data_IF_765281283769
#
_entry.id   IF_765281283769
#
_cell.length_a   1.000
_cell.length_b   1.000
_cell.length_c   1.000
_cell.angle_alpha   90.00
_cell.angle_beta   90.00
_cell.angle_gamma   90.00
#
_symmetry.space_group_name_H-M   'P 1'
#
loop_
_entity.id
_entity.type
_entity.pdbx_description
1 polymer ?
#
# COMPACT_ATOMS: atom_id res chain seq x y z
N UNK A 1 -25.85 5.62 -26.94
CA UNK A 1 -24.97 6.14 -27.00
C UNK A 1 -24.75 7.26 -25.82
N UNK A 2 -23.75 7.61 -24.93
CA UNK A 2 -24.02 8.47 -23.94
C UNK A 2 -24.05 10.26 -24.47
N UNK A 3 -24.68 11.17 -24.23
CA UNK A 3 -24.68 12.40 -24.80
C UNK A 3 -23.11 13.29 -24.65
N UNK A 4 -22.74 12.85 -26.03
CA UNK A 4 -21.44 13.81 -26.08
C UNK A 4 -21.47 15.44 -26.33
N UNK A 5 -22.88 15.72 -26.52
CA UNK A 5 -22.94 17.48 -26.71
C UNK A 5 -22.46 18.11 -26.02
N UNK A 6 -21.57 18.90 -26.14
CA UNK A 6 -21.16 20.26 -24.91
C UNK A 6 -19.41 19.33 -24.03
N UNK A 7 -18.80 18.60 -24.71
CA UNK A 7 -17.71 18.02 -24.47
C UNK A 7 -16.81 18.71 -25.08
N UNK A 8 -15.25 19.08 -24.34
CA UNK A 8 -14.15 19.02 -24.89
C UNK A 8 -13.50 18.26 -24.75
N UNK A 9 -12.59 17.89 -26.42
CA UNK A 9 -11.52 17.15 -26.28
C UNK A 9 -9.97 17.49 -25.25
N UNK A 10 -10.01 17.07 -24.51
CA UNK A 10 -8.43 17.17 -23.79
C UNK A 10 -7.55 16.70 -24.40
N UNK A 11 -7.38 15.06 -25.09
CA UNK A 11 -6.77 14.39 -25.51
C UNK A 11 -6.53 14.91 -27.21
N UNK A 12 -5.62 15.16 -27.85
CA UNK A 12 -5.65 15.00 -29.28
C UNK A 12 -6.51 14.10 -30.21
N UNK A 13 -6.73 12.34 -29.51
CA UNK A 13 -6.93 11.47 -30.32
C UNK A 13 -8.73 11.70 -30.02
N UNK A 14 -8.80 12.58 -28.96
CA UNK A 14 -10.67 12.81 -28.59
C UNK A 14 -10.70 11.58 -27.10
N UNK A 15 -9.83 10.62 -27.23
CA UNK A 15 -9.71 9.29 -25.91
C UNK A 15 -10.05 10.04 -24.48
N UNK A 16 -9.98 11.20 -23.97
CA UNK A 16 -10.52 12.29 -23.12
C UNK A 16 -11.27 13.12 -23.53
N UNK A 17 -12.15 13.57 -22.99
CA UNK A 17 -13.71 14.54 -23.15
C UNK A 17 -14.00 14.97 -21.54
N UNK A 18 -14.04 16.18 -21.88
CA UNK A 18 -14.65 16.97 -20.77
C UNK A 18 -15.31 17.87 -20.56
N UNK A 19 -16.36 17.99 -19.31
CA UNK A 19 -17.55 18.49 -19.20
C UNK A 19 -17.19 19.55 -18.12
N UNK A 20 -16.74 21.02 -17.76
CA UNK A 20 -17.34 21.60 -17.01
C UNK A 20 -18.39 21.89 -16.12
N UNK A 21 -18.70 21.36 -14.88
CA UNK A 21 -19.87 21.28 -14.41
C UNK A 21 -20.16 22.29 -13.20
N UNK A 22 -18.71 22.71 -12.37
CA UNK A 22 -18.69 24.07 -11.86
C UNK A 22 -17.56 24.92 -11.89
N UNK A 23 -17.44 25.79 -12.42
CA UNK A 23 -16.46 26.52 -12.36
C UNK A 23 -15.65 26.72 -11.29
N UNK A 24 -14.14 26.89 -11.32
CA UNK A 24 -13.27 27.91 -10.46
C UNK A 24 -13.35 29.42 -10.06
N UNK A 25 -13.10 29.68 -9.13
CA UNK A 25 -13.79 31.15 -8.71
C UNK A 25 -12.65 31.62 -9.39
N UNK A 26 -12.24 33.19 -9.99
CA UNK A 26 -11.76 33.74 -10.55
C UNK A 26 -10.41 33.96 -9.53
N UNK A 27 -10.59 34.38 -8.65
CA UNK A 27 -9.39 34.33 -7.45
C UNK A 27 -8.73 32.95 -7.42
N UNK A 28 -9.35 31.81 -7.58
CA UNK A 28 -8.04 30.86 -7.52
C UNK A 28 -7.14 30.45 -8.25
N UNK A 29 -5.90 30.01 -7.69
CA UNK A 29 -5.22 30.10 -7.95
C UNK A 29 -5.19 28.90 -9.27
N UNK A 30 -4.14 29.46 -10.48
CA UNK A 30 -3.16 28.63 -11.56
C UNK A 30 -2.66 27.43 -11.28
N UNK A 31 -3.31 26.63 -11.29
CA UNK A 31 -2.32 25.75 -10.71
C UNK A 31 -0.83 25.09 -11.96
N UNK A 32 0.54 25.00 -11.01
CA UNK A 32 1.19 24.35 -11.63
C UNK A 32 1.63 23.09 -11.35
N UNK A 33 1.75 22.11 -12.73
CA UNK A 33 1.86 21.02 -12.60
C UNK A 33 3.63 20.55 -13.68
N UNK A 34 4.05 20.63 -12.10
CA UNK A 34 5.42 19.97 -11.97
C UNK A 34 5.17 18.39 -11.18
N UNK A 35 6.19 17.47 -12.11
CA UNK A 35 6.59 16.08 -11.36
C UNK A 35 6.72 16.15 -9.81
N UNK A 36 5.61 15.55 -8.84
CA UNK A 36 5.33 15.61 -8.21
C UNK A 36 4.46 16.48 -7.31
N UNK A 37 4.16 17.45 -7.62
CA UNK A 37 2.63 17.85 -7.58
C UNK A 37 1.89 16.98 -7.23
N UNK A 38 0.77 17.64 -5.84
CA UNK A 38 0.25 16.94 -4.98
C UNK A 38 -1.32 17.16 -5.78
N UNK A 39 -1.96 16.68 -6.39
CA UNK A 39 -3.44 16.96 -6.41
C UNK A 39 -4.24 16.07 -5.60
N UNK A 40 -4.73 17.04 -5.01
CA UNK A 40 -5.77 16.74 -3.31
C UNK A 40 -7.40 16.95 -4.14
N UNK A 41 -8.29 15.81 -4.39
CA UNK A 41 -9.37 16.06 -4.99
C UNK A 41 -10.35 14.80 -4.33
N UNK A 42 -11.58 14.98 -4.76
CA UNK A 42 -12.55 14.47 -4.45
C UNK A 42 -13.03 13.51 -5.59
N UNK A 43 -13.31 12.40 -5.88
CA UNK A 43 -14.16 11.74 -7.38
C UNK A 43 -15.06 10.69 -7.17
N UNK A 44 -16.11 10.58 -8.50
CA UNK A 44 -16.67 9.21 -8.09
C UNK A 44 -16.14 8.59 -9.53
N UNK A 45 -16.50 7.51 -9.18
CA UNK A 45 -16.43 7.00 -10.86
C UNK A 45 -17.83 5.99 -11.25
N UNK A 46 -18.40 5.94 -12.76
CA UNK A 46 -19.47 5.88 -13.17
C UNK A 46 -19.10 4.95 -14.69
N UNK A 47 -20.26 3.62 -14.73
CA UNK A 47 -20.09 2.93 -15.77
C UNK A 47 -21.38 3.17 -16.43
N UNK A 48 -21.16 3.17 -17.99
CA UNK A 48 -22.48 2.74 -18.58
C UNK A 48 -22.94 1.54 -18.88
N UNK A 49 -23.87 1.09 -18.52
CA UNK A 49 -24.50 -0.67 -18.68
C UNK A 49 -25.38 -0.30 -19.56
N UNK A 50 -25.47 -1.43 -20.46
CA UNK A 50 -26.47 -1.78 -21.56
C UNK A 50 -27.76 -2.21 -20.49
N UNK A 51 -28.80 -1.35 -20.76
CA UNK A 51 -30.23 -2.16 -20.03
C UNK A 51 -30.10 -3.85 -20.30
N UNK A 52 -29.46 -4.35 -19.32
CA UNK A 52 -30.03 -5.88 -19.75
C UNK A 52 -31.30 -6.27 -18.63
N UNK A 53 -32.43 -6.65 -20.02
CA UNK A 53 -33.82 -7.57 -19.53
C UNK A 53 -33.86 -7.98 -18.45
N UNK A 54 -35.07 -7.42 -17.29
CA UNK A 54 -34.51 -8.24 -15.99
C UNK A 54 -35.05 -9.81 -16.07
N UNK A 55 -33.70 -10.74 -16.00
CA UNK A 55 -33.70 -12.26 -16.02
C UNK A 55 -35.26 -12.29 -15.18
N UNK A 56 -36.30 -13.23 -15.82
CA UNK A 56 -36.90 -13.58 -15.36
C UNK A 56 -36.58 -14.70 -13.99
N UNK A 57 -36.77 -14.43 -13.07
CA UNK A 57 -36.07 -15.37 -11.59
C UNK A 57 -37.07 -16.31 -12.13
N UNK A 58 -36.69 -17.56 -13.01
CA UNK A 58 -36.16 -18.83 -12.55
C UNK A 58 -36.38 -19.49 -10.97
N UNK A 59 -37.59 -19.71 -10.54
CA UNK A 59 -38.06 -19.85 -9.34
C UNK A 59 -37.78 -21.18 -9.11
N UNK A 60 -37.04 -22.09 -8.92
CA UNK A 60 -36.57 -23.38 -8.56
C UNK A 60 -38.08 -24.22 -8.12
N UNK A 61 -38.42 -25.27 -9.24
CA UNK A 61 -38.74 -26.26 -8.33
C UNK A 61 -38.04 -27.49 -8.52
N UNK A 62 -37.39 -28.03 -7.64
CA UNK A 62 -36.74 -29.54 -7.46
C UNK A 62 -38.02 -30.27 -7.47
N UNK A 63 -37.69 -31.27 -8.81
CA UNK A 63 -38.40 -32.61 -8.94
C UNK A 63 -37.17 -33.43 -9.14
N UNK A 64 -37.24 -34.23 -8.10
CA UNK A 64 -36.04 -35.41 -8.23
C UNK A 64 -36.49 -37.19 -8.69
N UNK A 65 -35.82 -37.72 -8.97
CA UNK A 65 -36.04 -39.00 -9.35
C UNK A 65 -36.55 -39.59 -10.78
N UNK A 66 -35.59 -40.23 -11.79
CA UNK A 66 -34.70 -41.10 -11.24
C UNK A 66 -33.92 -41.92 -12.54
N UNK A 67 -32.58 -42.26 -12.33
CA UNK A 67 -31.85 -43.62 -12.82
C UNK A 67 -32.18 -43.75 -14.15
N UNK A 68 -31.35 -43.94 -15.76
CA UNK A 68 -30.75 -44.90 -15.54
C UNK A 68 -29.57 -44.44 -17.11
N UNK A 69 -28.36 -45.26 -16.76
CA UNK A 69 -27.40 -45.94 -17.72
C UNK A 69 -27.99 -45.52 -18.83
N UNK A 70 -26.78 -45.20 -20.07
CA UNK A 70 -25.82 -46.19 -21.04
C UNK A 70 -24.61 -45.87 -21.14
N UNK A 71 -23.56 -46.05 -21.10
CA UNK A 71 -21.99 -45.77 -21.37
C UNK A 71 -21.69 -45.95 -23.45
N UNK A 72 -21.45 -45.09 -23.54
CA UNK A 72 -20.32 -45.23 -24.77
C UNK A 72 -20.52 -45.47 -26.52
N UNK A 73 -19.08 -45.08 -26.78
CA UNK A 73 -18.35 -45.37 -28.23
C UNK A 73 -18.72 -44.81 -29.73
N UNK A 74 -17.62 -44.21 -29.94
CA UNK A 74 -17.35 -44.07 -30.84
C UNK A 74 -17.18 -44.60 -32.19
N UNK A 75 -17.35 -43.95 -33.47
CA UNK A 75 -16.97 -44.64 -34.66
C UNK A 75 -17.75 -43.53 -35.85
N UNK A 76 -17.49 -42.56 -37.04
CA UNK A 76 -16.30 -42.65 -37.67
C UNK A 76 -17.15 -43.14 -39.21
N UNK A 77 -16.60 -42.49 -40.23
CA UNK A 77 -16.72 -42.55 -42.12
C UNK A 77 -17.81 -42.98 -42.22
N UNK A 78 -18.25 -41.96 -43.39
CA UNK A 78 -18.78 -41.95 -44.58
C UNK A 78 -19.78 -42.98 -45.52
N UNK A 79 -20.74 -42.42 -46.21
CA UNK A 79 -21.13 -43.44 -47.06
C UNK A 79 -22.31 -42.88 -48.06
N UNK A 80 -21.88 -42.76 -49.15
CA UNK A 80 -22.50 -42.07 -50.36
C UNK A 80 -23.43 -42.99 -50.81
N UNK A 81 -25.08 -42.79 -51.57
CA UNK A 81 -25.79 -43.18 -52.33
C UNK A 81 -27.18 -42.72 -52.68
N UNK A 82 -27.56 -42.13 -53.32
CA UNK A 82 -28.64 -42.78 -54.33
C UNK A 82 -30.46 -42.91 -54.18
N UNK A 83 -31.18 -42.86 -54.47
CA UNK A 83 -31.94 -41.57 -55.57
C UNK A 83 -33.16 -41.68 -55.30
N UNK A 84 -33.98 -41.07 -55.89
CA UNK A 84 -35.05 -41.18 -56.49
C UNK A 84 -36.06 -39.20 -56.31
N UNK A 85 -35.73 -38.83 -57.49
CA UNK A 85 -36.42 -37.82 -57.92
C UNK A 85 -38.00 -37.79 -58.09
N UNK A 86 -39.27 -37.08 -57.78
CA UNK A 86 -40.20 -36.70 -58.31
C UNK A 86 -40.72 -35.04 -57.99
N UNK A 87 -39.97 -34.29 -58.55
CA UNK A 87 -41.03 -33.15 -58.50
C UNK A 87 -42.63 -33.00 -59.02
N UNK A 88 -43.19 -32.35 -58.35
CA UNK A 88 -44.50 -31.13 -59.25
C UNK A 88 -44.78 -30.38 -58.56
N UNK A 89 -45.05 -29.23 -59.82
CA UNK A 89 -45.12 -27.74 -59.81
C UNK A 89 -45.85 -26.82 -58.76
N UNK A 90 -45.20 -25.98 -58.73
CA UNK A 90 -45.91 -24.86 -57.89
C UNK A 90 -46.88 -24.14 -59.02
N UNK A 91 -48.19 -23.54 -57.78
CA UNK A 91 -48.78 -22.23 -58.31
C UNK A 91 -49.83 -22.39 -56.86
N UNK A 92 -50.02 -21.18 -56.34
CA UNK A 92 -49.87 -19.91 -56.42
C UNK A 92 -51.04 -19.15 -55.96
N UNK A 93 -51.11 -18.73 -54.62
CA UNK A 93 -51.73 -17.06 -54.54
C UNK A 93 -51.06 -16.71 -53.12
N UNK A 94 -51.04 -15.24 -53.90
CA UNK A 94 -50.87 -13.96 -52.84
C UNK A 94 -51.74 -13.93 -51.44
N UNK A 95 -51.69 -14.41 -50.02
CA UNK A 95 -52.17 -12.88 -49.11
C UNK A 95 -50.58 -12.28 -48.63
N UNK A 96 -51.19 -10.92 -48.46
CA UNK A 96 -50.79 -9.57 -47.93
C UNK A 96 -50.41 -9.73 -46.56
N UNK A 97 -48.91 -9.39 -45.89
CA UNK A 97 -48.97 -9.83 -44.26
C UNK A 97 -48.57 -8.02 -44.15
N UNK A 98 -48.84 -7.16 -43.83
CA UNK A 98 -48.71 -6.27 -43.38
C UNK A 98 -47.21 -6.19 -42.34
N UNK A 99 -46.26 -5.78 -42.66
CA UNK A 99 -45.03 -5.84 -41.56
C UNK A 99 -45.28 -4.72 -41.05
N UNK A 100 -46.12 -4.18 -40.17
CA UNK A 100 -45.41 -3.25 -39.15
C UNK A 100 -44.07 -3.15 -38.33
N UNK A 101 -43.69 -2.07 -39.00
CA UNK A 101 -42.40 -1.80 -38.49
C UNK A 101 -42.61 -1.49 -36.77
N UNK A 102 -41.93 -2.58 -36.11
CA UNK A 102 -41.65 -2.23 -34.55
C UNK A 102 -40.53 -1.62 -34.66
N UNK A 103 -40.13 -0.29 -34.43
CA UNK A 103 -39.24 0.82 -33.89
C UNK A 103 -38.88 -0.15 -32.44
N UNK A 104 -37.66 -0.68 -33.08
CA UNK A 104 -36.73 -1.00 -31.56
C UNK A 104 -36.52 0.54 -31.16
N UNK A 105 -37.19 1.01 -29.47
CA UNK A 105 -37.34 1.58 -28.48
C UNK A 105 -35.60 1.20 -28.30
N UNK A 106 -34.78 2.07 -28.53
CA UNK A 106 -33.32 2.40 -27.73
C UNK A 106 -32.98 2.47 -27.01
N UNK A 107 -32.98 1.39 -26.30
CA UNK A 107 -32.26 1.61 -24.56
C UNK A 107 -31.68 2.87 -24.34
N UNK A 108 -31.75 3.60 -23.69
CA UNK A 108 -30.93 4.81 -23.02
C UNK A 108 -30.00 3.85 -22.33
N UNK A 109 -28.08 3.69 -22.37
CA UNK A 109 -27.85 3.20 -21.13
C UNK A 109 -27.75 4.12 -20.02
N UNK A 110 -27.80 3.12 -19.16
CA UNK A 110 -28.01 3.19 -17.31
C UNK A 110 -26.46 3.68 -16.59
N UNK A 111 -26.81 5.02 -16.60
CA UNK A 111 -25.39 5.64 -15.53
C UNK A 111 -25.43 5.13 -14.43
N UNK A 112 -24.68 4.37 -13.64
CA UNK A 112 -24.20 3.13 -12.76
C UNK A 112 -22.85 3.68 -11.81
N UNK A 113 -22.87 4.26 -10.27
CA UNK A 113 -21.78 4.31 -9.71
C UNK A 113 -21.44 3.38 -8.88
N UNK A 114 -19.73 3.53 -9.72
CA UNK A 114 -19.15 2.05 -8.85
C UNK A 114 -18.02 2.46 -7.78
N UNK A 115 -17.38 3.41 -8.00
CA UNK A 115 -16.92 3.92 -6.39
C UNK A 115 -17.36 5.67 -6.26
N UNK A 116 -16.87 5.78 -4.98
CA UNK A 116 -16.74 7.34 -4.44
C UNK A 116 -15.89 7.23 -3.35
N UNK A 117 -14.76 8.43 -3.48
CA UNK A 117 -13.65 8.36 -3.06
C UNK A 117 -14.37 9.39 -1.62
N UNK A 118 -15.67 9.75 -1.50
CA UNK A 118 -16.02 10.68 -0.33
C UNK A 118 -16.82 9.57 0.77
N UNK A 119 -17.47 8.30 -0.01
CA UNK A 119 -18.30 6.95 0.85
C UNK A 119 -17.24 6.13 1.13
N UNK A 120 -15.90 6.75 0.82
CA UNK A 120 -14.80 5.74 1.02
C UNK A 120 -14.11 6.24 2.52
N UNK A 121 -13.84 7.78 2.53
CA UNK A 121 -13.16 8.65 3.44
C UNK A 121 -13.83 9.99 3.01
N UNK A 122 -14.88 10.40 4.10
CA UNK A 122 -15.01 11.58 3.77
C UNK A 122 -14.53 12.69 4.11
N UNK A 123 -13.73 12.45 4.92
CA UNK A 123 -12.74 13.78 5.73
C UNK A 123 -11.36 13.90 4.51
N UNK A 124 -10.57 13.03 4.08
CA UNK A 124 -9.71 12.57 3.56
C UNK A 124 -9.84 12.80 2.26
N UNK A 125 -9.80 13.67 1.39
CA UNK A 125 -9.22 13.48 -0.32
C UNK A 125 -8.42 12.79 -0.91
N UNK A 126 -8.84 12.23 -1.74
CA UNK A 126 -7.95 11.62 -2.41
C UNK A 126 -6.50 12.17 -3.11
N UNK A 127 -5.13 12.03 -2.86
CA UNK A 127 -4.15 12.35 -3.37
C UNK A 127 -3.66 11.51 -4.38
N UNK A 128 -3.11 12.35 -5.57
CA UNK A 128 -2.60 11.96 -6.63
C UNK A 128 -1.27 12.57 -6.90
N UNK A 129 -0.21 11.85 -7.10
CA UNK A 129 1.15 12.68 -7.07
C UNK A 129 1.52 12.47 -8.82
N UNK A 130 1.75 13.56 -9.42
CA UNK A 130 1.71 13.88 -10.82
C UNK A 130 3.31 13.34 -11.60
N UNK A 131 3.16 12.62 -12.11
CA UNK A 131 4.05 12.73 -13.29
C UNK A 131 5.09 11.05 -12.77
N UNK A 132 4.46 10.48 -11.92
CA UNK A 132 4.26 8.98 -11.58
C UNK A 132 3.95 7.79 -12.01
N UNK A 133 4.32 6.61 -12.65
CA UNK A 133 3.74 5.94 -13.85
C UNK A 133 2.61 4.76 -12.94
N UNK A 134 2.60 5.06 -11.79
CA UNK A 134 1.67 4.82 -11.13
C UNK A 134 -0.04 5.27 -10.58
N UNK A 135 -0.09 6.02 -11.19
CA UNK A 135 -1.57 6.89 -11.62
C UNK A 135 -2.16 6.02 -12.91
N UNK A 136 -3.62 5.90 -12.63
CA UNK A 136 -4.56 6.29 -13.65
C UNK A 136 -4.01 6.76 -14.75
N UNK A 137 -3.78 6.86 -16.09
CA UNK A 137 -3.35 7.98 -16.92
C UNK A 137 -4.37 9.01 -17.36
N UNK A 138 -5.76 8.56 -17.34
CA UNK A 138 -6.81 9.45 -17.78
C UNK A 138 -7.05 10.44 -16.73
N UNK A 139 -7.16 9.63 -15.04
CA UNK A 139 -7.67 10.56 -14.30
C UNK A 139 -6.00 11.27 -14.18
N UNK A 140 -5.15 11.28 -14.07
CA UNK A 140 -3.95 12.51 -14.64
C UNK A 140 -4.33 13.67 -15.22
N UNK A 141 -4.17 13.04 -16.68
CA UNK A 141 -4.51 14.37 -17.88
C UNK A 141 -5.99 14.88 -17.32
N UNK A 142 -6.84 14.06 -16.94
CA UNK A 142 -8.08 15.01 -16.61
C UNK A 142 -7.66 15.76 -15.48
N UNK A 143 -7.11 15.62 -14.29
CA UNK A 143 -6.63 16.63 -13.15
C UNK A 143 -5.67 17.55 -13.80
N UNK A 144 -4.77 17.29 -14.77
CA UNK A 144 -3.80 18.60 -15.51
C UNK A 144 -4.78 19.41 -15.73
N UNK A 145 -5.91 19.29 -16.21
CA UNK A 145 -6.66 19.85 -16.79
C UNK A 145 -7.70 20.94 -16.73
N UNK A 146 -7.64 21.09 -14.66
CA UNK A 146 -8.51 21.83 -14.32
C UNK A 146 -7.92 22.33 -13.49
N UNK A 147 -8.87 23.16 -13.18
CA UNK A 147 -8.34 25.00 -12.12
C UNK A 147 -8.98 24.11 -10.56
N UNK A 148 -7.96 24.93 -9.72
CA UNK A 148 -8.70 24.63 -8.08
C UNK A 148 -9.81 25.10 -8.12
N UNK A 149 -10.75 24.57 -7.03
CA UNK A 149 -12.27 24.46 -7.36
C UNK A 149 -13.24 24.08 -8.07
N UNK A 150 -12.20 23.63 -9.44
CA UNK A 150 -12.99 23.04 -10.67
C UNK A 150 -14.03 21.99 -9.93
N UNK A 151 -15.47 21.51 -10.48
CA UNK A 151 -15.52 20.54 -10.78
C UNK A 151 -15.81 20.34 -11.93
N UNK A 152 -15.74 18.82 -12.54
CA UNK A 152 -15.59 18.52 -14.07
C UNK A 152 -15.66 17.33 -14.18
N UNK A 153 -16.93 16.80 -15.37
CA UNK A 153 -16.86 15.45 -15.35
C UNK A 153 -16.04 15.11 -16.82
N UNK A 154 -15.64 13.95 -16.83
CA UNK A 154 -14.33 13.05 -17.90
C UNK A 154 -15.01 12.04 -18.15
N UNK A 155 -15.09 11.48 -19.75
CA UNK A 155 -15.23 10.12 -20.06
C UNK A 155 -13.61 10.08 -20.89
N UNK A 156 -13.54 8.58 -20.30
CA UNK A 156 -12.18 8.12 -20.47
C UNK A 156 -12.50 6.90 -21.40
N UNK A 157 -11.81 6.94 -22.29
CA UNK A 157 -11.95 5.52 -23.15
C UNK A 157 -10.99 4.57 -22.48
N UNK A 158 -10.93 3.12 -22.87
CA UNK A 158 -10.38 1.98 -22.37
C UNK A 158 -9.24 2.25 -22.06
N UNK A 159 -8.19 2.86 -22.69
CA UNK A 159 -6.75 2.97 -23.54
C UNK A 159 -6.12 4.29 -22.14
N UNK A 160 -7.19 4.75 -21.55
CA UNK A 160 -6.96 5.74 -21.18
C UNK A 160 -7.40 5.48 -19.19
N UNK A 161 -7.77 4.33 -18.98
CA UNK A 161 -8.40 3.85 -17.91
C UNK A 161 -7.77 2.61 -17.51
N UNK A 162 -6.78 2.16 -18.17
CA UNK A 162 -5.40 1.32 -17.81
C UNK A 162 -5.13 1.71 -16.09
N UNK A 163 -5.14 0.63 -15.48
CA UNK A 163 -4.41 0.64 -13.99
C UNK A 163 -5.67 0.93 -13.30
N UNK A 164 -7.14 1.44 -13.53
CA UNK A 164 -8.43 1.90 -12.66
C UNK A 164 -8.36 0.09 -11.81
N UNK A 165 -8.65 -0.65 -12.66
CA UNK A 165 -8.79 -1.82 -11.93
C UNK A 165 -7.90 -2.26 -10.24
N UNK A 166 -6.79 -2.27 -10.67
CA UNK A 166 -5.33 -2.03 -9.67
C UNK A 166 -5.55 -1.22 -8.75
N UNK A 167 -5.59 -0.13 -9.38
CA UNK A 167 -6.24 1.20 -7.67
C UNK A 167 -7.55 1.28 -6.97
N UNK A 168 -8.68 0.76 -7.46
CA UNK A 168 -9.75 0.30 -7.44
C UNK A 168 -9.53 -0.73 -6.26
N UNK A 169 -8.41 -1.84 -7.05
CA UNK A 169 -8.33 -3.15 -5.82
C UNK A 169 -6.98 -2.63 -4.10
N UNK A 170 -6.63 -1.83 -4.51
CA UNK A 170 -5.37 -1.40 -3.58
C UNK A 170 -6.76 -0.64 -2.54
N UNK A 171 -7.51 0.26 -2.92
CA UNK A 171 -8.43 1.49 -2.54
C UNK A 171 -9.18 0.45 -1.29
N UNK A 172 -9.83 -0.87 -2.02
CA UNK A 172 -10.64 -1.87 -1.39
C UNK A 172 -10.42 -2.59 -0.06
N UNK A 173 -8.76 -2.44 -0.23
CA UNK A 173 -8.02 -3.66 0.57
C UNK A 173 -7.50 -2.43 1.71
N UNK A 174 -6.99 -1.25 1.60
CA UNK A 174 -6.78 -0.43 2.51
C UNK A 174 -8.08 0.07 3.26
N UNK A 175 -9.65 0.04 2.41
CA UNK A 175 -10.76 0.14 3.63
C UNK A 175 -10.98 -1.12 4.67
N UNK A 176 -10.68 -2.62 3.72
CA UNK A 176 -10.48 -3.38 5.05
C UNK A 176 -9.66 -3.53 5.56
N UNK A 177 -8.64 -2.87 5.64
CA UNK A 177 -7.41 -2.99 6.73
C UNK A 177 -7.48 -2.17 7.56
N UNK A 178 -8.26 -0.66 7.40
CA UNK A 178 -8.74 -0.04 8.22
C UNK A 178 -9.69 -0.66 9.29
N UNK A 179 -10.91 -1.15 8.70
CA UNK A 179 -12.06 -1.69 9.20
C UNK A 179 -11.17 -2.65 10.25
N UNK A 180 -10.20 -3.70 9.82
CA UNK A 180 -9.64 -4.63 10.61
C UNK A 180 -8.45 -4.35 11.83
N UNK A 181 -8.08 -2.88 11.48
CA UNK A 181 -7.20 -2.15 12.70
C UNK A 181 -7.85 -1.71 13.92
N UNK A 182 -9.52 -1.51 13.32
CA UNK A 182 -10.83 -1.02 14.35
C UNK A 182 -10.67 -1.95 15.07
N UNK A 183 -10.65 -3.57 14.49
CA UNK A 183 -11.30 -4.78 15.57
C UNK A 183 -9.92 -5.45 15.74
N UNK A 184 -8.55 -5.03 15.88
CA UNK A 184 -7.65 -5.40 16.33
C UNK A 184 -6.55 -6.31 15.45
N UNK A 185 -7.59 -6.36 14.25
CA UNK A 185 -6.93 -7.44 13.66
C UNK A 185 -5.58 -7.21 12.46
N UNK A 186 -4.50 -8.19 12.68
CA UNK A 186 -3.33 -7.91 11.89
C UNK A 186 -4.18 -7.15 9.95
N UNK A 187 -3.63 -6.34 9.34
CA UNK A 187 -3.79 -5.71 7.98
C UNK A 187 -3.09 -7.12 6.92
N UNK A 188 -4.01 -7.22 6.01
CA UNK A 188 -3.81 -8.08 5.19
C UNK A 188 -2.90 -8.06 4.31
N UNK A 189 -1.53 -8.28 3.76
CA UNK A 189 -1.06 -7.58 2.29
C UNK A 189 -1.13 -8.59 0.89
N UNK A 190 -1.22 -7.22 0.66
CA UNK A 190 -1.46 -7.93 -1.55
C UNK A 190 -0.27 -9.43 -1.12
N UNK A 191 -0.73 -10.56 -1.11
CA UNK A 191 0.20 -11.85 -0.99
C UNK A 191 0.01 -11.91 -2.88
N UNK A 192 0.60 -12.50 -3.67
CA UNK A 192 0.64 -13.02 -4.49
C UNK A 192 0.95 -14.56 -4.06
N UNK A 193 0.33 -15.76 -4.74
CA UNK A 193 0.55 -16.58 -5.24
C UNK A 193 0.59 -18.26 -3.77
N UNK A 194 -1.27 -18.19 -3.90
CA UNK A 194 -1.67 -19.24 -2.98
C UNK A 194 -2.85 -19.29 -3.80
N UNK A 195 -2.78 -20.87 -3.94
CA UNK A 195 -4.30 -21.28 -4.74
C UNK A 195 -5.90 -21.64 -3.70
N UNK A 196 -5.57 -21.37 -2.71
CA UNK A 196 -6.72 -21.53 -1.66
C UNK A 196 -7.33 -20.02 -1.16
N UNK A 197 -6.53 -18.51 -1.38
CA UNK A 197 -7.13 -17.13 -1.53
C UNK A 197 -7.44 -16.71 -2.77
N UNK A 198 -7.44 -18.13 -3.82
CA UNK A 198 -7.93 -17.78 -5.03
C UNK A 198 -9.52 -17.49 -5.52
N UNK A 199 -10.20 -18.59 -4.43
CA UNK A 199 -11.49 -18.47 -4.52
C UNK A 199 -12.91 -17.49 -3.90
N UNK A 200 -12.30 -16.76 -2.70
CA UNK A 200 -12.47 -15.46 -1.81
C UNK A 200 -12.51 -14.26 -2.87
N UNK A 201 -11.50 -14.08 -3.53
CA UNK A 201 -10.89 -13.21 -4.26
C UNK A 201 -11.28 -13.14 -5.73
N UNK A 202 -11.76 -14.42 -6.45
CA UNK A 202 -12.50 -14.46 -7.33
C UNK A 202 -14.41 -13.68 -7.11
N UNK A 203 -14.67 -14.26 -6.25
CA UNK A 203 -16.03 -13.81 -5.70
C UNK A 203 -16.08 -12.29 -5.10
N UNK A 204 -15.13 -11.97 -4.61
CA UNK A 204 -14.82 -10.67 -4.37
C UNK A 204 -14.71 -9.26 -5.32
N UNK A 205 -13.95 -9.99 -6.63
CA UNK A 205 -13.94 -9.19 -7.77
C UNK A 205 -14.78 -9.44 -9.22
N UNK A 206 -15.76 -9.91 -8.94
CA UNK A 206 -16.55 -9.89 -9.55
C UNK A 206 -16.79 -8.47 -10.46
N UNK A 207 -17.31 -7.81 -9.69
CA UNK A 207 -17.55 -6.39 -9.91
C UNK A 207 -16.30 -5.20 -10.86
N UNK A 208 -14.94 -5.92 -10.53
CA UNK A 208 -13.96 -5.44 -10.64
C UNK A 208 -13.60 -5.78 -12.41
N UNK A 209 -14.18 -6.51 -12.35
CA UNK A 209 -13.90 -7.43 -13.97
C UNK A 209 -14.93 -6.84 -14.95
N UNK A 210 -15.96 -5.90 -14.62
CA UNK A 210 -16.58 -5.61 -15.21
C UNK A 210 -16.19 -3.74 -15.63
N UNK A 211 -14.92 -3.36 -15.11
CA UNK A 211 -14.23 -2.50 -15.54
C UNK A 211 -13.42 -2.49 -15.80
N UNK A 212 -12.65 -3.89 -16.52
CA UNK A 212 -12.08 -4.01 -17.47
C UNK A 212 -12.22 -3.79 -18.85
N UNK A 213 -11.42 -2.94 -19.73
CA UNK A 213 -11.75 -2.81 -21.07
C UNK A 213 -12.60 -1.74 -21.18
N UNK A 214 -13.39 -0.87 -20.41
CA UNK A 214 -14.56 -0.57 -20.65
C UNK A 214 -14.47 0.97 -20.26
N UNK A 215 -14.92 1.91 -21.15
CA UNK A 215 -14.73 3.65 -20.91
C UNK A 215 -14.98 3.93 -19.64
N UNK A 216 -14.54 4.59 -18.99
CA UNK A 216 -14.90 4.86 -17.16
C UNK A 216 -15.48 6.52 -17.76
N UNK A 217 -16.36 6.62 -16.64
CA UNK A 217 -17.04 8.58 -16.44
C UNK A 217 -15.90 8.75 -14.94
N UNK A 218 -15.34 10.03 -15.16
CA UNK A 218 -15.13 10.25 -13.88
C UNK A 218 -15.30 11.87 -13.64
N UNK A 219 -16.24 11.82 -12.29
CA UNK A 219 -16.36 13.23 -12.13
C UNK A 219 -15.72 13.79 -10.73
N UNK A 220 -14.76 14.55 -11.38
CA UNK A 220 -13.83 15.08 -10.19
C UNK A 220 -14.17 16.66 -9.75
N UNK A 221 -13.72 16.40 -8.38
CA UNK A 221 -13.79 18.07 -7.85
C UNK A 221 -12.08 18.59 -7.41
N UNK A 222 -11.80 19.48 -7.93
CA UNK A 222 -9.91 19.52 -7.47
C UNK A 222 -10.38 20.61 -6.42
N UNK A 223 -9.52 20.08 -5.07
CA UNK A 223 -10.04 20.83 -4.02
C UNK A 223 -8.12 21.96 -3.86
N UNK A 224 -7.27 21.17 -4.08
CA UNK A 224 -6.31 21.39 -3.68
C UNK A 224 -5.00 20.99 -4.46
N UNK A 225 -3.96 22.19 -4.80
CA UNK A 225 -2.69 21.26 -5.58
C UNK A 225 -1.62 22.03 -4.40
N UNK A 226 -0.59 20.73 -3.92
CA UNK A 226 0.12 21.18 -3.21
C UNK A 226 1.94 21.28 -4.02
N UNK A 227 2.96 22.17 -4.28
CA UNK A 227 4.09 21.92 -4.73
C UNK A 227 4.87 20.59 -3.88
N UNK A 228 5.49 19.99 -4.49
CA UNK A 228 6.85 18.92 -4.05
C UNK A 228 6.94 19.36 -2.50
N UNK A 229 7.55 20.65 -2.22
CA UNK A 229 7.77 20.94 -1.08
C UNK A 229 7.31 21.62 -0.03
N UNK A 230 5.74 21.23 -0.63
CA UNK A 230 4.49 21.53 0.71
C UNK A 230 4.48 20.62 1.22
N UNK A 231 4.36 19.33 0.97
CA UNK A 231 4.45 18.12 1.92
C UNK A 231 5.62 17.57 2.11
N UNK A 232 5.66 16.84 3.30
CA UNK A 232 6.52 15.35 3.24
C UNK A 232 6.15 14.10 1.92
N UNK A 233 7.22 14.24 0.97
CA UNK A 233 7.52 13.29 -0.14
C UNK A 233 7.70 12.16 0.75
N UNK A 234 7.04 10.73 -0.06
CA UNK A 234 7.09 9.30 0.55
C UNK A 234 8.64 8.98 -0.08
N UNK A 235 9.57 8.14 0.42
CA UNK A 235 10.78 7.48 -0.02
C UNK A 235 10.79 6.93 -1.44
N UNK A 236 9.71 6.51 -1.95
CA UNK A 236 9.41 6.01 -3.17
C UNK A 236 9.52 7.53 -4.41
N UNK A 237 9.44 8.87 -3.85
CA UNK A 237 8.87 9.73 -4.66
C UNK A 237 9.94 10.94 -4.69
N UNK A 238 11.02 10.13 -3.96
CA UNK A 238 12.54 11.13 -3.61
C UNK A 238 14.01 10.47 -5.02
N UNK A 239 14.76 11.15 -4.91
CA UNK A 239 15.93 10.74 -5.68
C UNK A 239 16.64 10.13 -5.08
N UNK A 240 17.54 9.20 -5.11
CA UNK A 240 18.42 8.85 -3.99
C UNK A 240 19.13 10.14 -3.35
N UNK A 241 19.80 10.74 -4.04
CA UNK A 241 20.94 12.00 -3.41
C UNK A 241 19.75 12.82 -2.75
N UNK A 242 18.03 12.81 -2.93
CA UNK A 242 17.59 13.37 -1.44
C UNK A 242 17.73 13.01 -0.56
N UNK A 243 17.13 11.86 -0.76
CA UNK A 243 17.00 11.03 0.67
C UNK A 243 18.49 10.75 1.49
N UNK A 244 19.54 10.86 0.36
CA UNK A 244 21.12 11.28 1.44
C UNK A 244 21.13 12.47 2.37
N UNK A 245 20.44 13.26 1.40
CA UNK A 245 20.66 14.86 1.85
C UNK A 245 19.96 14.95 3.11
N UNK A 246 18.55 14.49 2.81
CA UNK A 246 17.46 14.83 4.55
C UNK A 246 17.49 14.15 5.21
N UNK A 247 18.21 12.70 5.28
CA UNK A 247 18.34 11.65 6.30
C UNK A 247 19.48 12.57 7.80
N UNK A 248 19.85 13.03 7.52
CA UNK A 248 20.99 14.02 8.80
C UNK A 248 20.46 14.85 9.08
N UNK A 249 19.92 15.82 8.41
CA UNK A 249 18.96 16.77 8.99
C UNK A 249 17.82 16.40 9.79
N UNK A 250 17.18 14.90 9.07
CA UNK A 250 15.96 14.62 10.43
C UNK A 250 16.70 13.93 11.56
N UNK A 251 18.38 13.49 11.40
CA UNK A 251 18.57 12.95 13.02
C UNK A 251 19.17 14.45 14.00
N UNK A 252 19.64 15.33 13.08
CA UNK A 252 19.64 16.54 14.03
C UNK A 252 18.63 17.14 15.18
N UNK A 253 17.56 17.47 13.87
CA UNK A 253 15.77 17.84 14.81
C UNK A 253 15.53 16.59 15.51
N UNK A 254 16.11 15.38 15.16
CA UNK A 254 15.49 14.74 16.33
C UNK A 254 16.25 14.46 17.74
N UNK A 255 17.50 15.07 17.64
CA UNK A 255 18.94 15.47 18.75
C UNK A 255 18.21 16.19 19.31
N UNK A 256 17.60 17.63 18.70
CA UNK A 256 17.36 18.83 19.49
C UNK A 256 16.25 18.39 20.07
N UNK A 257 15.31 17.56 19.48
CA UNK A 257 14.22 17.37 20.48
C UNK A 257 14.03 16.44 21.19
N UNK A 258 14.73 15.62 21.20
CA UNK A 258 15.02 14.18 22.37
C UNK A 258 16.06 15.61 23.60
N UNK A 259 16.93 16.18 23.33
CA UNK A 259 17.37 17.12 24.29
C UNK A 259 16.49 17.95 25.27
N UNK A 260 15.23 18.38 24.63
CA UNK A 260 14.03 18.75 24.93
C UNK A 260 13.09 17.74 26.10
N UNK A 261 13.33 16.65 25.53
CA UNK A 261 12.53 15.83 26.57
C UNK A 261 11.06 15.35 25.84
N UNK A 262 11.00 16.07 24.65
CA UNK A 262 10.18 15.67 23.32
C UNK A 262 10.13 14.08 22.55
N UNK A 263 10.23 12.70 23.13
CA UNK A 263 10.57 11.58 23.19
C UNK A 263 9.91 11.29 21.99
N UNK A 264 8.49 11.44 21.77
CA UNK A 264 7.94 11.04 20.64
C UNK A 264 7.73 11.81 19.19
N UNK A 265 8.06 13.25 19.25
CA UNK A 265 8.45 14.07 18.24
C UNK A 265 9.55 13.74 17.91
N UNK A 266 10.72 13.19 18.73
CA UNK A 266 11.74 12.65 18.43
C UNK A 266 12.36 11.59 17.34
N UNK A 267 11.19 10.73 18.10
CA UNK A 267 10.86 9.63 17.35
C UNK A 267 10.45 9.37 15.80
N UNK A 268 8.87 10.30 15.61
CA UNK A 268 8.99 10.72 14.41
C UNK A 268 10.11 11.03 13.73
N UNK A 269 10.94 12.13 13.81
CA UNK A 269 12.08 12.32 13.57
C UNK A 269 13.37 11.41 12.78
N UNK A 270 13.81 10.85 14.09
CA UNK A 270 14.45 9.03 13.58
C UNK A 270 13.72 8.70 12.51
N UNK A 271 12.11 8.09 12.82
CA UNK A 271 11.66 7.08 11.88
C UNK A 271 11.83 7.32 10.50
N UNK A 272 11.36 8.62 10.24
CA UNK A 272 11.73 9.49 9.32
C UNK A 272 13.09 9.14 8.14
N UNK A 273 14.36 9.52 9.52
CA UNK A 273 15.49 8.86 8.89
C UNK A 273 15.76 7.81 8.67
N UNK A 274 15.33 7.16 9.06
CA UNK A 274 15.45 5.38 9.47
C UNK A 274 14.80 4.66 7.94
N UNK A 275 14.11 5.04 7.52
CA UNK A 275 12.77 4.98 6.32
C UNK A 275 13.55 5.56 5.15
N UNK A 276 14.17 6.65 5.30
CA UNK A 276 15.17 7.21 4.15
C UNK A 276 16.30 6.79 3.84
N UNK A 277 17.02 5.91 4.60
CA UNK A 277 18.32 5.21 5.11
C UNK A 277 18.13 3.86 4.31
N UNK A 278 16.90 3.37 4.71
CA UNK A 278 17.04 1.52 4.50
C UNK A 278 16.15 1.66 3.38
N UNK A 279 15.25 2.83 2.46
CA UNK A 279 14.75 3.17 1.08
C UNK A 279 16.26 3.27 0.14
N UNK A 280 17.16 4.23 0.87
CA UNK A 280 18.41 4.48 0.25
C UNK A 280 19.28 3.12 0.09
N UNK A 281 19.18 1.97 1.29
CA UNK A 281 19.82 1.11 0.95
C UNK A 281 19.73 0.05 0.06
N UNK A 282 18.32 0.03 -0.17
CA UNK A 282 17.84 -1.09 -1.24
C UNK A 282 17.55 -0.23 -2.78
N UNK A 283 18.02 0.88 -2.41
CA UNK A 283 18.65 1.56 -3.91
C UNK A 283 19.47 0.83 -5.11
N UNK A 284 19.01 0.52 -6.44
CA UNK A 284 19.92 0.44 -6.90
C UNK A 284 21.48 0.81 -7.16
N UNK A 285 22.03 2.18 -6.79
CA UNK A 285 22.90 2.75 -6.93
C UNK A 285 23.67 2.48 -5.58
N UNK A 286 22.74 2.36 -4.65
CA UNK A 286 23.50 2.24 -3.19
C UNK A 286 24.15 0.19 -3.36
N UNK A 287 23.07 -0.55 -3.77
CA UNK A 287 23.47 -2.32 -4.03
C UNK A 287 25.13 -2.31 -5.04
N UNK A 288 24.90 -1.32 -5.84
CA UNK A 288 26.08 -1.14 -7.25
C UNK A 288 27.13 -1.02 -6.09
N UNK A 289 26.97 0.25 -5.44
CA UNK A 289 28.11 0.20 -4.97
C UNK A 289 28.94 -0.57 -3.72
N UNK A 290 27.83 -1.14 -3.11
CA UNK A 290 28.24 -2.21 -2.01
C UNK A 290 29.05 -3.57 -2.71
N UNK A 291 28.81 -3.85 -3.81
CA UNK A 291 29.54 -4.94 -4.64
C UNK A 291 31.11 -5.11 -4.54
N UNK A 292 31.64 -6.01 -4.38
CA UNK A 292 33.37 -5.71 -4.97
C UNK A 292 33.35 -5.23 -6.25
N UNK A 293 34.05 -4.06 -6.53
CA UNK A 293 34.53 -3.21 -7.81
C UNK A 293 33.47 -2.21 -8.17
N UNK A 294 32.47 -2.21 -6.93
CA UNK A 294 31.64 -1.43 -7.45
C UNK A 294 31.90 -0.07 -7.71
N UNK A 295 31.51 0.34 -8.51
CA UNK A 295 31.77 2.08 -9.10
C UNK A 295 31.01 3.04 -7.83
N UNK A 296 31.80 3.88 -7.48
CA UNK A 296 31.67 5.41 -6.21
C UNK A 296 30.63 6.70 -6.95
N UNK A 297 29.81 6.26 -6.13
CA UNK A 297 28.93 7.40 -6.50
C UNK A 297 29.75 9.30 -5.98
N UNK A 298 29.87 10.08 -6.71
CA UNK A 298 30.68 11.13 -6.55
C UNK A 298 30.06 11.91 -5.04
N UNK A 299 28.82 12.05 -5.08
CA UNK A 299 28.04 12.29 -3.60
C UNK A 299 27.80 11.48 -2.65
N UNK A 300 28.19 10.27 -3.14
CA UNK A 300 26.92 9.39 -1.45
C UNK A 300 28.47 8.64 -1.70
N UNK A 301 28.69 8.66 -0.22
CA UNK A 301 29.89 7.41 0.77
C UNK A 301 29.27 6.60 1.45
N UNK A 302 29.13 5.57 1.48
CA UNK A 302 28.69 4.34 1.52
C UNK A 302 28.90 4.52 3.44
N UNK A 303 30.51 4.69 3.69
CA UNK A 303 31.27 4.24 5.16
C UNK A 303 30.07 5.59 6.42
N UNK A 304 30.06 6.85 5.42
CA UNK A 304 28.90 7.83 6.07
C UNK A 304 27.06 7.59 5.77
N UNK A 305 27.00 6.62 4.92
CA UNK A 305 25.65 6.15 5.11
C UNK A 305 25.24 5.17 6.35
N UNK A 306 26.14 3.95 6.01
CA UNK A 306 26.23 3.18 7.17
C UNK A 306 26.53 3.58 8.94
N UNK A 307 27.05 4.18 9.12
CA UNK A 307 27.37 5.04 10.20
C UNK A 307 26.39 6.23 10.37
N UNK A 308 25.65 6.37 9.40
CA UNK A 308 24.41 7.43 10.11
C UNK A 308 23.48 6.25 10.06
N UNK A 309 22.98 5.16 9.41
CA UNK A 309 22.17 4.65 10.11
C UNK A 309 22.64 3.62 11.49
N UNK A 310 23.63 3.25 11.67
CA UNK A 310 24.06 2.90 12.79
C UNK A 310 23.50 4.24 14.17
N UNK A 311 23.97 5.30 14.01
CA UNK A 311 23.20 6.45 14.69
C UNK A 311 22.12 6.35 14.76
N UNK A 312 21.61 6.75 13.72
CA UNK A 312 19.56 6.76 13.67
C UNK A 312 19.21 5.62 14.55
N UNK A 313 19.42 4.47 14.77
CA UNK A 313 18.92 3.36 15.22
C UNK A 313 18.97 3.34 16.08
N UNK A 314 20.58 3.84 16.87
CA UNK A 314 20.90 4.01 18.35
C UNK A 314 19.46 5.09 19.20
N UNK A 315 19.65 6.05 18.04
CA UNK A 315 18.95 7.26 18.99
C UNK A 315 17.57 7.21 18.84
N UNK A 316 17.06 6.42 17.48
CA UNK A 316 15.87 5.91 17.87
C UNK A 316 15.54 5.04 19.14
N UNK A 317 16.13 3.74 19.87
CA UNK A 317 16.49 2.91 20.62
C UNK A 317 16.37 3.93 21.79
N UNK A 318 17.05 5.01 22.18
CA UNK A 318 17.23 5.47 22.77
C UNK A 318 15.73 6.07 23.37
N UNK A 319 14.78 6.98 22.23
CA UNK A 319 13.55 7.26 22.49
C UNK A 319 12.92 6.27 22.64
N UNK A 320 12.96 5.06 22.46
CA UNK A 320 12.00 4.12 22.61
C UNK A 320 12.33 3.45 24.40
N UNK A 321 13.31 3.59 24.27
CA UNK A 321 13.92 3.28 26.41
C UNK A 321 13.15 4.44 26.93
N UNK A 322 13.07 5.51 26.92
CA UNK A 322 12.10 6.57 27.70
C UNK A 322 10.69 6.71 27.35
N UNK A 323 10.49 5.63 26.13
CA UNK A 323 9.07 5.56 25.87
C UNK A 323 8.13 4.15 27.10
N UNK A 324 9.19 3.68 27.37
CA UNK A 324 8.95 2.25 28.03
C UNK A 324 8.73 1.33 26.48
N UNK A 325 9.01 1.16 25.85
CA UNK A 325 8.73 0.64 24.65
C UNK A 325 9.75 -0.13 24.23
N UNK A 326 10.04 -1.41 24.87
CA UNK A 326 11.07 -2.22 25.03
C UNK A 326 12.05 -3.06 24.13
N UNK A 327 10.81 -3.65 23.26
CA UNK A 327 10.57 -5.07 22.05
C UNK A 327 11.41 -3.90 20.62
N UNK A 328 11.08 -3.06 20.18
CA UNK A 328 11.51 -2.14 19.56
C UNK A 328 13.34 -1.83 19.75
N UNK A 329 13.23 -1.97 20.88
CA UNK A 329 14.81 -1.28 21.23
C UNK A 329 15.67 -2.39 21.26
N UNK A 330 15.06 -3.41 21.66
CA UNK A 330 15.97 -4.92 21.43
C UNK A 330 16.01 -5.31 19.85
N UNK A 331 15.29 -5.06 19.01
CA UNK A 331 15.11 -5.31 17.33
C UNK A 331 16.33 -4.25 16.80
N UNK A 332 16.40 -2.82 17.23
CA UNK A 332 17.03 -1.91 16.60
C UNK A 332 18.32 -2.18 16.92
N UNK A 333 18.49 -2.32 18.69
CA UNK A 333 20.08 -2.78 18.81
C UNK A 333 21.01 -3.80 18.25
N UNK A 334 19.98 -4.61 18.38
CA UNK A 334 20.25 -6.27 17.89
C UNK A 334 20.91 -6.06 16.11
N UNK A 335 20.57 -5.03 15.35
CA UNK A 335 21.01 -4.45 13.80
C UNK A 335 22.35 -4.27 13.51
N UNK A 336 22.01 -3.17 15.07
CA UNK A 336 23.56 -2.31 15.28
C UNK A 336 24.98 -3.62 15.57
N UNK A 337 24.14 -4.42 16.63
CA UNK A 337 25.56 -5.24 17.16
C UNK A 337 26.02 -6.11 16.15
N UNK A 338 24.82 -6.70 14.83
CA UNK A 338 25.34 -7.35 14.01
C UNK A 338 26.65 -7.15 13.10
N UNK A 339 27.12 -5.51 13.04
CA UNK A 339 27.64 -4.70 12.01
C UNK A 339 28.82 -4.00 13.24
N UNK A 340 28.46 -3.80 14.62
CA UNK A 340 29.04 -3.11 15.40
C UNK A 340 29.15 -4.14 16.93
N UNK A 341 29.37 -5.10 16.93
CA UNK A 341 29.51 -6.57 18.56
C UNK A 341 29.54 -5.75 19.20
N UNK A 342 30.70 -4.63 19.46
CA UNK A 342 31.59 -3.93 20.43
C UNK A 342 31.14 -2.74 20.85
N UNK A 343 29.59 -2.38 20.25
CA UNK A 343 29.10 -0.90 20.71
C UNK A 343 28.64 -0.91 21.88
N UNK A 344 29.45 -0.58 22.57
CA UNK A 344 28.89 -0.32 24.16
C UNK A 344 27.37 0.25 24.52
N UNK A 345 27.20 1.42 23.42
CA UNK A 345 25.75 2.08 23.74
C UNK A 345 24.31 1.36 23.33
N UNK A 346 24.68 -0.15 22.20
CA UNK A 346 23.57 -1.03 21.64
C UNK A 346 23.88 -1.61 22.98
N UNK A 347 24.41 -2.74 23.83
CA UNK A 347 25.13 -3.56 24.42
C UNK A 347 24.31 -3.14 25.52
N UNK A 348 24.32 -1.81 26.26
CA UNK A 348 24.00 -1.04 27.80
C UNK A 348 22.52 -0.96 26.99
N UNK A 349 21.79 -0.57 25.91
CA UNK A 349 20.47 -0.21 25.73
C UNK A 349 19.54 -1.56 25.78
N UNK A 350 20.36 -2.61 25.09
CA UNK A 350 18.98 -3.43 24.83
C UNK A 350 19.57 -4.37 26.19
N UNK A 351 20.33 -4.66 26.94
CA UNK A 351 20.31 -5.09 28.45
C UNK A 351 19.70 -4.55 28.99
N UNK A 352 19.56 -3.17 29.57
CA UNK A 352 18.11 -2.60 30.24
C UNK A 352 17.02 -2.79 29.28
N UNK A 353 16.76 -2.70 28.42
CA UNK A 353 15.40 -3.34 27.75
C UNK A 353 15.15 -5.03 28.16
N UNK A 354 15.93 -5.79 28.15
CA UNK A 354 15.92 -7.43 28.61
C UNK A 354 15.23 -7.17 29.91
N UNK A 355 16.44 -6.37 30.88
CA UNK A 355 16.20 -6.51 31.62
C UNK A 355 14.83 -5.50 32.63
N UNK A 356 14.60 -4.95 31.73
CA UNK A 356 12.90 -4.49 31.71
C UNK A 356 12.07 -5.40 31.73
N UNK A 357 12.11 -5.99 30.48
CA UNK A 357 10.66 -6.91 29.91
C UNK A 357 10.94 -8.36 31.17
N UNK A 358 11.90 -8.46 31.59
CA UNK A 358 12.18 -9.72 32.61
C UNK A 358 11.89 -11.47 32.02
N UNK A 359 11.63 -10.93 30.83
CA UNK A 359 11.68 -12.73 30.60
C UNK A 359 12.70 -13.26 30.44
N UNK A 360 14.23 -12.79 29.03
CA UNK A 360 15.05 -12.89 28.64
C UNK A 360 16.14 -12.24 29.62
N UNK A 361 15.91 -13.08 30.64
CA UNK A 361 17.41 -11.80 32.18
C UNK A 361 18.45 -12.26 31.49
N UNK A 362 18.84 -13.69 31.19
CA UNK A 362 20.12 -14.25 30.50
C UNK A 362 20.61 -13.45 29.44
N UNK A 363 20.06 -13.36 28.42
CA UNK A 363 20.61 -12.20 27.63
C UNK A 363 21.01 -10.84 28.28
N UNK A 364 20.45 -10.63 28.76
CA UNK A 364 20.49 -9.17 29.48
C UNK A 364 22.14 -9.36 30.03
N UNK A 365 22.10 -10.53 30.92
CA UNK A 365 23.73 -10.89 31.54
C UNK A 365 24.83 -10.77 30.57
N UNK A 366 24.87 -11.46 29.50
CA UNK A 366 25.29 -11.74 28.42
C UNK A 366 26.01 -10.30 27.66
N UNK A 367 24.58 -9.54 27.36
CA UNK A 367 25.17 -8.05 27.15
C UNK A 367 25.68 -6.64 27.94
N UNK A 368 25.65 -7.37 29.50
CA UNK A 368 26.47 -6.69 30.55
C UNK A 368 27.28 -6.83 30.78
N UNK A 369 28.01 -9.00 30.27
CA UNK A 369 29.29 -8.86 30.27
C UNK A 369 30.29 -8.77 29.18
N UNK A 370 29.65 -8.58 28.28
CA UNK A 370 30.32 -8.23 26.80
C UNK A 370 30.31 -6.85 26.56
N UNK A 371 29.62 -5.89 27.64
CA UNK A 371 30.10 -4.35 27.76
C UNK A 371 30.89 -4.17 28.88
N UNK A 372 30.77 -4.93 29.42
CA UNK A 372 32.40 -4.76 30.58
C UNK A 372 33.53 -5.02 30.05
N UNK A 373 33.71 -5.66 29.38
CA UNK A 373 34.36 -6.36 28.19
C UNK A 373 35.10 -5.20 27.31
N UNK A 374 34.00 -4.49 26.45
CA UNK A 374 34.12 -3.89 25.82
C UNK A 374 34.43 -2.19 26.37
N UNK A 375 34.16 -1.90 27.67
CA UNK A 375 34.79 -1.12 28.15
C UNK A 375 36.20 -1.20 28.85
N UNK A 376 36.81 -2.55 28.99
CA UNK A 376 38.35 -2.38 29.11
C UNK A 376 38.41 -2.48 30.95
N UNK A 377 39.40 -3.34 31.32
CA UNK A 377 39.30 -3.94 32.78
C UNK A 377 40.47 -2.78 33.16
N UNK A 378 41.28 -1.54 32.51
CA UNK A 378 41.95 -0.72 33.20
C UNK A 378 41.63 0.09 34.84
N UNK A 379 42.38 -0.03 35.79
CA UNK A 379 41.30 0.45 36.79
C UNK A 379 41.30 2.43 37.30
N UNK A 380 41.52 3.04 36.27
CA UNK A 380 41.64 4.51 35.73
C UNK A 380 40.07 4.69 34.64
N UNK A 381 39.30 3.59 34.63
CA UNK A 381 38.38 3.44 33.18
C UNK A 381 36.84 3.75 33.87
N UNK A 382 36.92 3.04 35.04
CA UNK A 382 35.97 2.88 36.26
C UNK A 382 35.14 4.18 36.86
N UNK A 383 35.72 5.26 37.04
CA UNK A 383 34.96 6.70 37.11
C UNK A 383 34.21 7.09 36.41
N UNK A 384 34.37 6.94 34.70
CA UNK A 384 33.65 6.99 33.98
C UNK A 384 31.86 6.82 33.98
N UNK A 385 30.99 7.93 33.52
CA UNK A 385 29.35 7.23 34.31
C UNK A 385 29.03 6.52 33.73
N UNK A 386 29.39 5.69 32.46
CA UNK A 386 28.67 4.84 32.12
C UNK A 386 29.20 3.15 33.39
N UNK A 387 30.18 3.11 33.56
CA UNK A 387 30.53 2.35 34.49
C UNK A 387 29.26 2.28 35.77
N UNK A 388 28.88 3.75 36.52
CA UNK A 388 28.10 4.20 37.63
C UNK A 388 26.58 3.69 37.15
N UNK A 389 26.85 3.87 36.08
CA UNK A 389 24.86 3.20 35.20
C UNK A 389 25.06 1.53 35.31
N UNK A 390 26.02 1.30 34.58
CA UNK A 390 26.17 0.00 34.63
C UNK A 390 26.20 -0.66 35.84
N UNK A 391 26.19 -0.29 36.76
CA UNK A 391 26.20 -1.26 38.59
C UNK A 391 24.95 -0.87 38.95
N UNK A 392 24.73 0.18 38.28
CA UNK A 392 23.14 0.17 39.03
C UNK A 392 22.22 -0.79 38.55
N UNK A 393 22.68 -0.91 36.91
CA UNK A 393 21.63 -1.75 36.18
C UNK A 393 21.47 -3.51 36.25
N UNK A 394 23.10 -3.49 36.56
CA UNK A 394 23.47 -5.07 37.05
C UNK A 394 22.75 -5.27 38.68
N UNK A 395 22.70 -4.77 39.36
CA UNK A 395 21.85 -4.59 40.79
C UNK A 395 20.28 -4.54 40.53
N UNK A 396 20.40 -3.84 39.10
CA UNK A 396 18.78 -4.17 39.02
C UNK A 396 18.53 -5.61 38.47
N UNK A 397 19.38 -5.94 37.87
CA UNK A 397 19.09 -7.40 36.94
C UNK A 397 19.30 -8.57 38.41
N UNK A 398 20.61 -8.39 38.71
CA UNK A 398 20.51 -9.28 39.78
C UNK A 398 19.53 -9.80 41.04
N UNK A 399 18.54 -8.73 41.41
CA UNK A 399 17.51 -8.62 41.98
C UNK A 399 16.32 -9.09 41.41
N UNK A 400 16.03 -8.95 40.38
CA UNK A 400 15.00 -9.77 39.30
C UNK A 400 15.67 -11.28 39.12
N UNK A 401 16.58 -11.79 39.01
CA UNK A 401 17.02 -12.75 38.74
C UNK A 401 16.61 -13.64 39.90
N UNK A 402 17.20 -12.91 41.20
CA UNK A 402 16.90 -13.77 42.49
C UNK A 402 15.47 -13.89 42.49
N UNK A 403 14.65 -13.24 42.51
CA UNK A 403 12.80 -13.24 42.49
C UNK A 403 12.39 -13.71 41.55
N UNK A 404 13.19 -14.59 40.28
CA UNK A 404 12.63 -15.08 38.82
C UNK A 404 13.39 -16.26 40.00
N UNK A 405 14.25 -16.98 40.17
CA UNK A 405 14.66 -18.13 40.76
C UNK A 405 13.54 -17.98 42.18
N UNK A 406 13.48 -17.69 43.03
CA UNK A 406 12.68 -18.01 43.95
C UNK A 406 10.94 -17.96 43.77
N UNK A 407 10.65 -17.72 42.98
CA UNK A 407 9.31 -17.72 42.06
C UNK A 407 9.22 -19.42 41.51
N UNK A 408 10.14 -19.46 40.37
CA UNK A 408 10.61 -21.39 39.97
C UNK A 408 10.75 -22.04 41.10
N UNK A 409 11.70 -21.61 42.26
CA UNK A 409 11.64 -22.85 43.11
C UNK A 409 10.11 -23.06 43.85
N UNK A 410 9.24 -21.66 44.05
CA UNK A 410 8.05 -21.71 44.62
C UNK A 410 7.09 -22.90 43.79
N UNK A 411 7.20 -22.60 42.22
CA UNK A 411 6.83 -23.48 41.59
C UNK A 411 6.90 -24.58 41.73
N UNK A 412 8.13 -24.86 41.28
CA UNK A 412 8.52 -26.46 41.11
C UNK A 412 8.51 -27.30 42.17
N UNK A 413 8.51 -26.58 43.89
CA UNK A 413 8.60 -27.10 44.75
C UNK A 413 7.19 -27.87 45.15
N UNK A 414 5.85 -26.85 44.73
CA UNK A 414 4.62 -26.94 45.02
C UNK A 414 4.13 -28.35 44.18
N UNK A 415 4.92 -28.59 42.99
CA UNK A 415 4.60 -29.94 42.03
C UNK A 415 4.86 -30.66 42.38
N UNK A 416 5.95 -30.77 43.38
CA UNK A 416 7.00 -32.42 43.72
C UNK A 416 6.93 -32.37 45.19
N UNK A 417 6.35 -32.02 45.99
CA UNK A 417 6.00 -31.88 47.26
C UNK A 417 4.59 -32.04 47.91
#
# INVERSE_FOLDING_TARGET
MPDFTGMDPITPDGGIMKITLREAKSSDPTPKWIRGANARFHYSVFLYSPKSCPKKKQTGKHEHEEHMDCKAHAADSCGDKHDHDHGNDAKGDERSVVRKSSKKRELKPVRRKVADSREDNPDTPFELRIGYKFSVTGMELAVKSMKVGETARFLCMPQYCEGYVQLAKVLKQEKENKANALKGIPAKRIQGCCAHSMREEMEAQTDLAELHGVPLEFEIELLEVQMPDAYVREPWEMEAIDKYREAPIRKEEGGTLYKQGKYEEALAKYTRALTLLESLSMSSIVQDMARPGGAKHEEIDLATLNQLTLTCRLNYAACKLKLEDYEPVIAQCTEVLKTDSDNVKALFRRGQAYTRIGRDLDLAQEDFANLEGALGKADVEKQRPEWTELRKERQLLESKLKTYREKERKMYGSIFG
#
